data_IF_026473320213
#
_entry.id   IF_026473320213
#
_cell.length_a   1.000
_cell.length_b   1.000
_cell.length_c   1.000
_cell.angle_alpha   90.00
_cell.angle_beta   90.00
_cell.angle_gamma   90.00
#
_symmetry.space_group_name_H-M   'P 1'
#
loop_
_entity.id
_entity.type
_entity.pdbx_description
1 polymer ?
#
# COMPACT_ATOMS: atom_id res chain seq x y z
N UNK A 1 -10.65 -14.04 24.28
CA UNK A 1 -9.45 -15.14 23.33
C UNK A 1 -8.72 -14.41 23.15
N UNK A 2 -7.36 -14.82 22.78
CA UNK A 2 -5.86 -13.92 22.22
C UNK A 2 -6.69 -13.34 21.31
N UNK A 3 -5.78 -11.99 21.03
CA UNK A 3 -5.88 -10.92 20.01
C UNK A 3 -4.91 -11.46 18.83
N UNK A 4 -5.10 -10.88 17.76
CA UNK A 4 -4.62 -10.36 16.83
C UNK A 4 -3.01 -9.86 16.80
N UNK A 5 -2.36 -10.79 16.63
CA UNK A 5 -0.80 -10.33 16.61
C UNK A 5 -0.45 -9.92 14.55
N UNK A 6 -0.52 -8.34 14.21
CA UNK A 6 -0.47 -8.67 12.97
C UNK A 6 0.84 -7.88 12.62
N UNK A 7 1.03 -8.37 11.66
CA UNK A 7 2.71 -7.63 10.52
C UNK A 7 1.93 -7.06 9.36
N UNK A 8 2.47 -5.60 9.59
CA UNK A 8 1.87 -4.79 8.43
C UNK A 8 3.17 -4.34 7.90
N UNK A 9 2.95 -3.74 6.13
CA UNK A 9 3.58 -3.31 5.26
C UNK A 9 2.98 -2.70 4.49
N UNK A 10 3.61 -1.70 3.62
CA UNK A 10 2.35 -1.16 2.26
C UNK A 10 2.44 -1.69 1.34
N UNK A 11 3.37 -2.93 1.34
CA UNK A 11 3.66 -4.12 0.17
C UNK A 11 3.02 -5.64 0.58
N UNK A 12 2.27 -5.60 1.29
CA UNK A 12 2.51 -6.99 1.72
C UNK A 12 0.59 -7.11 1.60
N UNK A 13 0.03 -6.45 0.81
CA UNK A 13 -1.09 -7.07 0.04
C UNK A 13 -1.12 -8.18 -0.79
N UNK A 14 -1.22 -8.95 -0.85
CA UNK A 14 -0.79 -10.26 -2.11
C UNK A 14 0.29 -10.16 -1.65
N UNK A 15 1.42 -10.07 -1.26
CA UNK A 15 2.78 -10.65 -1.16
C UNK A 15 2.71 -11.82 -0.04
N UNK A 16 3.62 -12.45 -0.19
CA UNK A 16 3.70 -14.11 0.53
C UNK A 16 5.39 -14.36 1.19
N UNK A 17 5.10 -13.12 2.18
CA UNK A 17 6.80 -12.90 2.42
C UNK A 17 7.27 -13.77 3.58
N UNK A 18 6.19 -14.93 4.18
CA UNK A 18 6.60 -15.54 5.41
C UNK A 18 5.99 -16.84 4.62
N UNK A 19 6.69 -18.03 4.70
CA UNK A 19 5.99 -19.50 5.07
C UNK A 19 4.36 -19.80 5.43
N UNK A 20 3.54 -20.76 4.81
CA UNK A 20 2.76 -21.10 5.68
C UNK A 20 2.94 -21.47 7.14
N UNK A 21 2.71 -21.58 8.20
CA UNK A 21 2.73 -22.44 9.04
C UNK A 21 1.58 -22.06 10.25
N UNK A 22 1.09 -22.98 10.88
CA UNK A 22 0.27 -23.21 11.80
C UNK A 22 0.90 -22.07 12.66
N UNK A 23 0.00 -21.43 13.04
CA UNK A 23 0.23 -19.88 13.47
C UNK A 23 -1.03 -19.47 13.76
N UNK A 24 -2.05 -19.73 15.37
CA UNK A 24 -2.89 -19.13 15.48
C UNK A 24 -3.10 -17.26 15.65
N UNK A 25 -4.05 -16.87 15.43
CA UNK A 25 -4.07 -15.60 15.76
C UNK A 25 -3.16 -14.32 14.95
N UNK A 26 -2.04 -15.05 14.41
CA UNK A 26 -0.72 -14.54 13.97
C UNK A 26 -1.41 -14.20 11.96
N UNK A 27 -1.62 -12.58 11.61
CA UNK A 27 -1.82 -12.55 10.07
C UNK A 27 -0.61 -11.43 9.13
N UNK A 28 -0.22 -11.43 8.20
CA UNK A 28 0.08 -10.59 7.47
C UNK A 28 -0.59 -10.06 6.48
N UNK A 29 -0.45 -8.61 6.54
CA UNK A 29 -1.23 -7.83 5.51
C UNK A 29 -0.72 -6.72 5.10
N UNK A 30 -1.13 -5.85 4.51
CA UNK A 30 -1.06 -4.35 3.57
C UNK A 30 -2.32 -3.99 3.68
N UNK A 31 -2.10 -2.23 3.73
CA UNK A 31 -3.08 -1.48 3.50
C UNK A 31 -4.63 -1.93 3.58
N UNK A 32 -5.12 -3.03 2.44
CA UNK A 32 -6.12 -3.32 2.53
C UNK A 32 -6.64 -3.82 3.23
N UNK A 33 -5.78 -5.35 3.29
CA UNK A 33 -5.87 -6.29 4.34
C UNK A 33 -6.02 -5.56 6.63
N UNK A 34 -5.34 -4.88 6.41
CA UNK A 34 -5.38 -3.76 7.57
C UNK A 34 -6.60 -3.42 7.98
N UNK A 35 -7.03 -2.27 7.00
CA UNK A 35 -7.81 -1.62 6.39
C UNK A 35 -9.12 -2.60 7.11
N UNK A 36 -9.36 -3.45 6.48
CA UNK A 36 -10.55 -4.18 5.69
C UNK A 36 -10.77 -4.91 7.61
N UNK A 37 -9.30 -5.58 8.36
CA UNK A 37 -9.39 -5.83 9.80
C UNK A 37 -10.44 -4.73 10.83
N UNK A 38 -10.06 -3.36 10.52
CA UNK A 38 -9.99 -2.62 11.36
C UNK A 38 -11.64 -2.06 11.24
N UNK A 39 -11.88 -1.96 10.12
CA UNK A 39 -13.06 -1.52 9.80
C UNK A 39 -14.25 -2.92 10.11
N UNK A 40 -14.06 -4.01 10.17
CA UNK A 40 -14.70 -5.20 10.54
C UNK A 40 -14.95 -5.16 12.00
N UNK A 41 -13.86 -4.73 12.85
CA UNK A 41 -13.99 -4.94 14.27
C UNK A 41 -14.17 -3.54 14.21
N UNK A 42 -14.60 -2.14 14.17
CA UNK A 42 -15.19 -0.71 14.53
C UNK A 42 -16.17 -0.91 14.00
N UNK A 43 -16.58 -1.74 13.22
CA UNK A 43 -18.52 -1.84 12.69
C UNK A 43 -19.05 -0.84 11.16
N UNK A 44 -17.27 -0.60 10.92
CA UNK A 44 -17.32 0.39 9.95
C UNK A 44 -17.39 -0.22 8.30
N UNK A 45 -17.85 -1.15 8.21
CA UNK A 45 -17.92 -1.84 6.86
C UNK A 45 -18.93 -1.25 5.99
N UNK A 46 -18.63 -0.80 4.48
CA UNK A 46 -19.21 -0.36 3.96
C UNK A 46 -19.32 -1.04 2.54
N UNK A 47 -20.05 -0.36 1.54
CA UNK A 47 -19.94 -0.94 -0.17
C UNK A 47 -18.19 -0.79 -0.20
N UNK A 48 -17.93 -1.26 -0.52
CA UNK A 48 -16.59 -1.14 -1.48
C UNK A 48 -17.11 -1.14 -2.95
N UNK A 49 -16.56 -0.30 -3.55
CA UNK A 49 -16.10 0.78 -5.23
C UNK A 49 -15.19 0.26 -5.45
N UNK A 50 -15.54 -0.18 -6.53
CA UNK A 50 -13.90 -0.92 -7.58
C UNK A 50 -13.30 0.98 -8.14
N UNK A 51 -12.11 0.90 -8.06
CA UNK A 51 -11.61 1.80 -9.01
C UNK A 51 -12.30 2.34 -10.28
N UNK A 52 -12.81 1.72 -11.00
CA UNK A 52 -13.20 1.71 -12.31
C UNK A 52 -14.61 2.65 -11.83
N UNK A 53 -14.96 2.02 -11.30
CA UNK A 53 -16.66 3.08 -10.76
C UNK A 53 -16.74 4.36 -9.99
N UNK A 54 -15.02 4.73 -9.11
CA UNK A 54 -14.82 5.81 -8.78
C UNK A 54 -14.47 6.64 -9.87
N UNK A 55 -13.65 6.43 -11.08
CA UNK A 55 -12.93 7.24 -11.63
C UNK A 55 -14.38 7.79 -12.77
N UNK A 56 -15.57 6.81 -12.62
CA UNK A 56 -16.85 6.90 -13.49
C UNK A 56 -17.48 8.34 -12.03
N UNK A 57 -17.79 8.15 -10.91
CA UNK A 57 -17.89 8.83 -10.25
C UNK A 57 -17.14 10.13 -10.26
N UNK A 58 -16.35 10.35 -10.26
CA UNK A 58 -15.19 11.29 -9.94
C UNK A 58 -15.55 12.32 -11.41
N UNK A 59 -15.54 11.62 -12.82
CA UNK A 59 -15.57 12.29 -13.93
C UNK A 59 -17.02 13.21 -13.95
N UNK A 60 -18.45 12.47 -13.21
CA UNK A 60 -19.46 13.17 -13.11
C UNK A 60 -19.27 14.11 -12.02
N UNK A 61 -18.53 14.05 -11.42
CA UNK A 61 -18.30 14.93 -10.02
C UNK A 61 -17.58 16.99 -11.25
N UNK A 62 -16.31 16.13 -12.17
CA UNK A 62 -15.74 17.22 -12.89
C UNK A 62 -16.65 17.84 -13.58
N UNK A 63 -17.20 17.09 -14.26
CA UNK A 63 -18.38 17.56 -15.24
C UNK A 63 -19.43 18.55 -15.16
N UNK A 64 -19.86 18.48 -13.50
CA UNK A 64 -20.97 19.24 -12.99
C UNK A 64 -20.40 20.54 -12.48
N UNK A 65 -18.70 20.72 -12.16
CA UNK A 65 -18.11 21.63 -11.69
C UNK A 65 -17.45 22.43 -12.97
N UNK A 66 -17.51 21.69 -14.34
CA UNK A 66 -16.18 22.15 -15.38
C UNK A 66 -17.36 23.80 -16.04
N UNK A 67 -16.29 24.60 -16.37
CA UNK A 67 -16.65 25.80 -16.81
C UNK A 67 -14.90 26.18 -18.25
N UNK A 68 -15.34 26.86 -18.89
CA UNK A 68 -14.25 27.72 -19.71
C UNK A 68 -13.16 27.75 -19.03
N UNK A 69 -13.10 28.10 -17.98
CA UNK A 69 -11.89 29.18 -16.68
C UNK A 69 -11.23 28.04 -15.99
N UNK A 70 -11.97 26.64 -15.52
CA UNK A 70 -11.23 25.63 -15.15
C UNK A 70 -9.91 25.44 -15.62
N UNK A 71 -8.76 25.26 -15.00
CA UNK A 71 -7.59 24.56 -15.28
C UNK A 71 -7.74 23.10 -16.03
N UNK A 72 -8.68 22.37 -15.99
CA UNK A 72 -8.80 20.84 -16.20
C UNK A 72 -9.79 20.93 -17.92
N UNK A 73 -10.55 21.76 -18.10
CA UNK A 73 -11.18 22.28 -19.17
C UNK A 73 -10.89 21.86 -20.38
N UNK A 74 -9.75 21.96 -20.91
CA UNK A 74 -8.87 21.76 -22.01
C UNK A 74 -8.72 20.40 -22.38
N UNK A 75 -8.33 19.79 -21.29
CA UNK A 75 -7.75 18.24 -20.69
C UNK A 75 -9.13 17.53 -20.97
N UNK A 76 -10.03 17.97 -19.99
CA UNK A 76 -11.32 16.89 -20.11
C UNK A 76 -11.93 16.90 -21.23
N UNK A 77 -12.29 17.77 -21.48
CA UNK A 77 -12.78 17.94 -23.36
C UNK A 77 -12.08 17.21 -24.19
N UNK A 78 -11.01 16.88 -23.93
CA UNK A 78 -10.14 15.94 -25.21
C UNK A 78 -10.34 14.06 -24.36
N UNK A 79 -9.97 14.12 -23.03
CA UNK A 79 -10.04 12.82 -22.63
C UNK A 79 -10.77 12.93 -21.19
N UNK A 80 -11.79 13.01 -21.23
CA UNK A 80 -12.78 12.93 -19.79
C UNK A 80 -12.39 11.82 -18.65
N UNK A 81 -12.08 10.66 -19.26
CA UNK A 81 -11.98 9.62 -18.47
C UNK A 81 -10.29 9.56 -17.66
N UNK A 82 -9.21 9.57 -18.74
CA UNK A 82 -8.01 10.07 -18.22
C UNK A 82 -7.42 10.97 -17.41
N UNK A 83 -8.22 12.48 -17.65
CA UNK A 83 -8.40 13.72 -16.75
C UNK A 83 -9.13 12.82 -15.31
N UNK A 84 -9.98 12.32 -15.11
CA UNK A 84 -10.70 11.55 -14.13
C UNK A 84 -10.26 10.81 -13.34
N UNK A 85 -9.19 9.87 -13.96
CA UNK A 85 -8.13 8.90 -13.44
C UNK A 85 -7.15 9.81 -12.60
N UNK A 86 -6.37 10.44 -13.76
CA UNK A 86 -5.22 11.75 -12.91
C UNK A 86 -5.44 12.11 -11.78
N UNK A 87 -6.76 12.95 -11.90
CA UNK A 87 -7.26 13.81 -10.81
C UNK A 87 -7.51 13.38 -9.34
N UNK A 88 -8.36 12.04 -9.83
CA UNK A 88 -8.51 11.08 -8.59
C UNK A 88 -7.83 10.61 -7.72
N UNK A 89 -6.74 10.15 -8.61
CA UNK A 89 -5.44 10.04 -8.04
C UNK A 89 -4.33 10.76 -7.20
N UNK A 90 -4.63 12.30 -7.44
CA UNK A 90 -4.31 13.20 -6.54
C UNK A 90 -5.06 13.50 -5.38
N UNK A 91 -6.32 13.65 -5.46
CA UNK A 91 -7.19 13.64 -4.42
C UNK A 91 -7.23 12.34 -3.84
N UNK A 92 -7.24 11.56 -4.00
CA UNK A 92 -6.83 10.29 -2.89
C UNK A 92 -5.57 10.54 -2.52
N UNK A 93 -4.54 10.80 -3.06
CA UNK A 93 -2.73 10.89 -2.57
C UNK A 93 -3.42 11.85 -1.23
N UNK A 94 -3.98 12.96 -1.42
CA UNK A 94 -3.83 14.18 -0.36
C UNK A 94 -4.98 13.65 0.86
N UNK A 95 -5.91 12.97 0.29
CA UNK A 95 -6.58 12.14 1.42
C UNK A 95 -5.63 11.38 2.75
N UNK A 96 -4.90 10.74 2.03
CA UNK A 96 -4.23 9.49 2.61
C UNK A 96 -2.70 10.15 3.15
N UNK A 97 -2.42 11.45 2.73
CA UNK A 97 -1.24 12.33 3.22
C UNK A 97 -2.19 13.37 4.26
N UNK A 98 -2.85 13.33 4.79
CA UNK A 98 -3.81 13.85 5.89
C UNK A 98 -4.93 15.23 5.08
N UNK A 99 -4.98 15.06 4.04
CA UNK A 99 -5.86 16.56 3.50
C UNK A 99 -7.47 16.31 4.10
N UNK A 100 -8.05 16.93 4.42
CA UNK A 100 -9.94 16.66 5.18
C UNK A 100 -10.50 17.14 4.09
N UNK A 101 -10.25 17.56 2.70
CA UNK A 101 -10.63 17.80 2.41
C UNK A 101 -11.36 19.39 2.08
N UNK A 102 -10.46 20.41 2.43
CA UNK A 102 -10.49 21.81 2.84
C UNK A 102 -9.53 22.41 2.54
N UNK A 103 -9.47 22.81 2.39
CA UNK A 103 -8.00 24.01 1.80
C UNK A 103 -8.13 25.01 2.43
N UNK A 104 -7.21 25.80 3.12
CA UNK A 104 -6.91 27.61 3.83
C UNK A 104 -7.36 27.99 2.82
N UNK A 105 -6.79 29.51 3.33
CA UNK A 105 -6.57 30.87 2.43
C UNK A 105 -6.24 31.34 1.45
N UNK A 106 -6.72 32.04 0.37
CA UNK A 106 -6.04 32.22 -0.58
C UNK A 106 -5.12 30.73 -1.39
N UNK A 107 -5.92 30.44 -2.45
CA UNK A 107 -5.44 29.41 -3.05
C UNK A 107 -4.93 29.82 -3.95
N UNK A 108 -3.89 28.77 -4.79
CA UNK A 108 -3.30 29.14 -6.42
C UNK A 108 -5.11 28.47 -6.89
N UNK A 109 -5.28 29.40 -8.45
CA UNK A 109 -6.36 28.87 -9.11
C UNK A 109 -6.87 27.30 -9.44
N UNK A 110 -5.48 26.27 -9.71
CA UNK A 110 -6.00 25.30 -9.80
C UNK A 110 -6.53 24.64 -8.28
N UNK A 111 -5.93 24.83 -7.10
CA UNK A 111 -6.27 24.23 -6.08
C UNK A 111 -7.79 25.20 -5.64
N UNK A 112 -8.71 26.29 -5.94
CA UNK A 112 -9.64 26.43 -5.91
C UNK A 112 -10.71 25.67 -6.85
N UNK A 113 -10.27 25.23 -8.36
CA UNK A 113 -10.90 24.86 -9.14
C UNK A 113 -11.08 23.44 -8.33
N UNK A 114 -10.28 22.54 -7.70
CA UNK A 114 -10.30 21.08 -7.19
C UNK A 114 -10.75 21.45 -5.83
N UNK A 115 -11.00 22.57 -5.29
CA UNK A 115 -11.99 22.79 -4.03
C UNK A 115 -13.94 22.60 -4.70
N UNK A 116 -13.70 23.29 -5.37
CA UNK A 116 -15.12 23.16 -6.08
C UNK A 116 -15.58 21.53 -6.41
N UNK A 117 -14.75 21.05 -6.95
CA UNK A 117 -14.82 19.92 -7.81
C UNK A 117 -15.20 19.29 -5.95
N UNK A 118 -14.20 19.33 -5.27
CA UNK A 118 -14.51 18.49 -4.08
C UNK A 118 -15.86 18.36 -3.29
N UNK A 119 -16.16 19.69 -3.05
CA UNK A 119 -17.88 20.29 -2.72
C UNK A 119 -19.02 18.99 -2.91
N UNK A 120 -18.65 18.78 -3.92
CA UNK A 120 -19.88 17.70 -5.23
C UNK A 120 -19.27 16.42 -4.98
N UNK A 121 -17.43 16.27 -4.73
CA UNK A 121 -17.50 14.50 -4.56
C UNK A 121 -17.31 13.92 -2.98
N UNK A 122 -17.18 15.47 -2.11
CA UNK A 122 -17.49 14.90 -0.86
C UNK A 122 -19.17 13.71 -0.40
N UNK A 123 -20.10 14.32 -1.60
CA UNK A 123 -21.39 14.05 -1.26
C UNK A 123 -21.61 12.56 -2.46
N UNK A 124 -20.98 12.14 -3.49
CA UNK A 124 -21.47 11.36 -4.50
C UNK A 124 -20.03 10.01 -4.63
N UNK A 125 -19.26 10.91 -4.41
CA UNK A 125 -18.15 10.01 -4.67
C UNK A 125 -17.52 8.63 -3.79
N UNK A 126 -17.54 7.53 -3.33
CA UNK A 126 -17.21 6.81 -3.03
C UNK A 126 -15.56 6.84 -2.05
N UNK A 127 -15.87 6.53 -0.73
CA UNK A 127 -14.62 6.99 0.28
C UNK A 127 -13.31 6.40 -0.42
N UNK A 128 -12.36 7.44 -0.24
CA UNK A 128 -11.07 6.81 -0.61
C UNK A 128 -10.19 5.91 0.23
N UNK A 129 -9.41 5.37 0.46
CA UNK A 129 -8.31 4.57 1.13
C UNK A 129 -8.15 5.67 2.37
N UNK A 130 -7.37 6.91 2.16
CA UNK A 130 -7.22 7.83 2.87
C UNK A 130 -8.54 8.91 3.85
N UNK A 131 -9.58 8.56 3.05
CA UNK A 131 -10.94 8.96 3.85
C UNK A 131 -11.27 7.66 4.97
N UNK A 132 -11.23 6.70 4.20
CA UNK A 132 -11.54 4.99 5.36
C UNK A 132 -10.52 5.56 6.48
N UNK A 133 -9.33 5.61 6.37
CA UNK A 133 -8.60 5.68 7.59
C UNK A 133 -8.88 6.80 8.60
N UNK A 134 -9.45 8.00 7.98
CA UNK A 134 -9.90 8.90 8.92
C UNK A 134 -10.50 8.64 9.39
N UNK A 135 -12.07 8.06 9.26
CA UNK A 135 -13.34 7.30 10.02
C UNK A 135 -12.47 6.31 10.63
N UNK A 136 -11.86 5.63 9.96
CA UNK A 136 -11.36 4.15 11.55
C UNK A 136 -10.41 5.21 11.98
N UNK A 137 -9.60 5.96 12.24
CA UNK A 137 -8.71 6.92 13.10
C UNK A 137 -9.91 7.32 14.14
N UNK A 138 -10.78 8.00 13.93
CA UNK A 138 -11.59 8.62 14.94
C UNK A 138 -12.44 7.38 15.88
N UNK A 139 -12.67 6.00 15.27
CA UNK A 139 -13.32 5.27 16.17
C UNK A 139 -12.72 4.28 16.70
N UNK A 140 -11.47 4.70 16.91
CA UNK A 140 -10.23 3.96 17.44
C UNK A 140 -10.46 5.01 18.84
N UNK A 141 -10.66 6.13 18.83
CA UNK A 141 -10.88 6.87 19.81
C UNK A 141 -12.05 6.28 21.05
N UNK A 142 -13.34 5.59 20.46
CA UNK A 142 -14.40 4.52 21.34
C UNK A 142 -14.08 3.33 21.58
N UNK A 143 -13.73 2.53 20.33
CA UNK A 143 -13.51 1.58 20.52
C UNK A 143 -12.17 0.86 20.06
N UNK A 144 -12.13 -0.32 20.73
CA UNK A 144 -10.79 -0.96 20.90
C UNK A 144 -10.66 -1.92 20.32
N UNK A 145 -9.86 -2.54 18.33
CA UNK A 145 -9.87 -3.81 17.77
C UNK A 145 -9.45 -4.45 18.43
N UNK A 146 -9.40 -6.12 18.62
CA UNK A 146 -9.13 -7.17 19.13
C UNK A 146 -7.35 -7.16 18.42
N UNK A 147 -6.62 -6.83 18.41
CA UNK A 147 -5.31 -6.48 18.04
C UNK A 147 -4.49 -6.16 19.28
N UNK A 148 -3.74 -7.37 19.78
CA UNK A 148 -2.74 -7.69 21.00
C UNK A 148 -1.29 -6.77 20.39
N UNK A 149 -0.64 -7.35 19.11
CA UNK A 149 0.25 -6.32 18.65
C UNK A 149 0.42 -6.21 16.94
N UNK A 150 1.19 -4.78 16.82
CA UNK A 150 1.41 -4.74 15.22
C UNK A 150 3.00 -4.46 14.98
N UNK A 151 3.53 -5.49 14.01
CA UNK A 151 4.67 -5.20 13.71
C UNK A 151 4.70 -4.83 12.53
N UNK A 152 5.70 -3.36 12.27
CA UNK A 152 6.22 -2.69 11.23
C UNK A 152 7.11 -3.47 10.23
N UNK A 153 6.91 -3.83 8.91
CA UNK A 153 7.61 -3.65 8.06
C UNK A 153 8.74 -3.13 7.38
N UNK A 154 8.12 -1.37 8.00
CA UNK A 154 9.01 -0.34 7.36
C UNK A 154 9.12 0.51 8.69
N UNK A 155 9.89 1.86 8.52
CA UNK A 155 9.94 2.56 9.62
C UNK A 155 8.28 3.51 9.48
N UNK A 156 8.13 3.77 11.07
CA UNK A 156 6.28 4.17 11.21
C UNK A 156 6.68 5.85 10.27
N UNK A 157 8.05 6.08 9.56
CA UNK A 157 7.90 7.64 9.55
C UNK A 157 7.83 7.64 7.88
N UNK A 158 8.11 6.63 7.45
CA UNK A 158 8.01 6.09 5.55
C UNK A 158 6.22 5.96 5.66
N UNK A 159 5.80 5.63 6.59
CA UNK A 159 3.92 5.56 6.50
C UNK A 159 3.97 7.40 6.32
N UNK A 160 2.92 6.63 4.94
CA UNK A 160 1.52 7.83 4.98
C UNK A 160 0.98 8.51 5.89
N UNK A 161 0.53 9.81 6.19
CA UNK A 161 0.08 10.44 7.61
C UNK A 161 -1.09 9.74 7.99
N UNK A 162 -2.27 9.41 7.16
CA UNK A 162 -2.83 8.90 7.83
C UNK A 162 -2.92 7.15 8.55
N UNK A 163 -2.51 6.45 7.81
CA UNK A 163 -1.58 5.43 8.31
C UNK A 163 -0.55 5.06 9.49
N UNK A 164 0.15 6.29 9.67
CA UNK A 164 0.41 7.02 11.51
C UNK A 164 -0.13 7.45 11.94
N UNK A 165 -1.38 8.05 11.90
CA UNK A 165 -2.72 8.38 12.86
C UNK A 165 -3.32 7.25 13.28
N UNK A 166 -3.81 6.07 12.30
CA UNK A 166 -4.39 4.95 12.57
C UNK A 166 -3.04 3.95 13.50
N UNK A 167 -2.45 3.66 13.49
CA UNK A 167 -0.96 2.94 13.69
C UNK A 167 -0.80 3.82 15.21
N UNK A 168 -0.62 4.72 15.94
CA UNK A 168 -0.18 5.69 16.77
C UNK A 168 -1.60 5.33 17.90
N UNK A 169 -2.23 5.18 17.25
CA UNK A 169 -3.75 4.37 18.25
C UNK A 169 -3.70 2.71 18.19
N UNK A 170 -3.04 2.55 18.09
CA UNK A 170 -2.65 0.71 18.12
C UNK A 170 -1.51 0.09 18.73
N UNK A 171 -1.65 -1.46 19.67
CA UNK A 171 -0.51 -1.75 20.34
C UNK A 171 1.14 -2.09 18.95
N UNK A 172 1.76 -0.93 18.51
CA UNK A 172 2.75 -0.75 17.71
C UNK A 172 4.42 -1.40 18.07
N UNK A 173 4.99 -3.16 18.12
CA UNK A 173 5.73 -2.96 18.59
C UNK A 173 7.24 -2.98 17.72
N UNK A 174 8.51 -2.82 18.43
CA UNK A 174 9.42 -2.84 17.49
C UNK A 174 9.46 -4.50 17.20
N UNK A 175 10.25 -4.18 16.01
CA UNK A 175 9.90 -5.65 15.15
C UNK A 175 11.73 -5.17 14.04
N UNK A 176 12.68 -6.51 14.61
CA UNK A 176 13.90 -6.60 13.86
C UNK A 176 13.67 -7.83 12.96
N UNK A 177 14.07 -7.40 11.93
CA UNK A 177 14.31 -8.59 11.04
C UNK A 177 16.04 -9.22 11.07
N UNK A 178 16.26 -10.48 11.96
CA UNK A 178 17.02 -11.17 11.67
C UNK A 178 17.61 -11.36 10.87
N UNK A 179 19.24 -11.70 10.27
CA UNK A 179 19.70 -11.94 9.36
C UNK A 179 19.55 -13.48 9.36
N UNK A 180 19.10 -14.33 8.72
CA UNK A 180 19.14 -15.57 8.87
C UNK A 180 19.77 -16.42 8.05
N UNK A 181 20.26 -15.60 6.86
CA UNK A 181 20.93 -16.46 5.95
C UNK A 181 22.17 -16.64 6.24
N UNK A 182 22.60 -17.55 5.27
CA UNK A 182 24.42 -18.03 5.46
C UNK A 182 24.62 -17.18 4.40
N UNK A 183 26.53 -17.67 4.23
CA UNK A 183 26.86 -17.46 2.46
C UNK A 183 27.00 -15.61 1.96
N UNK A 184 26.23 -15.46 1.06
CA UNK A 184 26.20 -14.13 0.51
C UNK A 184 25.05 -13.45 0.39
N UNK A 185 23.93 -14.16 0.86
CA UNK A 185 22.56 -13.92 1.42
C UNK A 185 22.22 -13.31 2.74
N UNK A 186 23.31 -14.08 3.71
CA UNK A 186 23.32 -13.69 5.16
C UNK A 186 23.72 -12.32 5.40
N UNK A 187 25.01 -11.93 4.21
CA UNK A 187 25.73 -10.85 4.12
C UNK A 187 24.80 -9.63 3.73
N UNK A 188 23.90 -10.08 2.31
CA UNK A 188 22.55 -9.31 1.71
C UNK A 188 21.65 -8.78 2.80
N UNK A 189 21.52 -9.56 3.64
CA UNK A 189 20.19 -9.53 4.45
C UNK A 189 20.80 -8.52 5.18
N UNK A 190 22.03 -8.58 6.21
CA UNK A 190 22.55 -7.57 6.61
C UNK A 190 22.63 -6.37 6.42
N UNK A 191 23.35 -5.82 5.09
CA UNK A 191 23.03 -5.03 4.74
C UNK A 191 22.24 -4.05 4.23
N UNK A 192 21.24 -4.80 4.25
CA UNK A 192 19.65 -4.05 4.07
C UNK A 192 19.13 -3.81 5.26
N UNK A 193 19.24 -4.64 6.51
CA UNK A 193 19.36 -4.25 7.96
C UNK A 193 19.61 -3.23 8.19
N UNK A 194 21.11 -2.83 8.08
CA UNK A 194 21.54 -1.65 8.20
C UNK A 194 21.26 -0.49 7.27
N UNK A 195 21.12 -1.10 5.92
CA UNK A 195 19.97 0.25 5.54
C UNK A 195 18.93 0.64 5.60
N UNK A 196 18.32 -0.18 6.00
CA UNK A 196 16.72 0.31 6.79
C UNK A 196 16.96 0.96 7.67
N UNK A 197 18.08 0.78 8.83
CA UNK A 197 18.40 1.54 10.02
C UNK A 197 18.77 3.03 9.27
N UNK A 198 18.84 3.27 7.77
CA UNK A 198 19.32 4.40 7.71
C UNK A 198 20.79 4.88 7.64
N UNK A 199 21.59 3.49 6.97
CA UNK A 199 22.79 3.46 6.94
C UNK A 199 23.24 3.27 5.30
N UNK A 200 24.21 3.61 5.04
CA UNK A 200 25.15 3.87 3.51
C UNK A 200 25.57 2.50 3.29
N UNK A 201 25.61 1.67 3.20
CA UNK A 201 25.87 0.46 3.17
C UNK A 201 26.90 0.12 1.58
N UNK A 202 28.16 0.02 1.56
CA UNK A 202 29.01 0.56 1.00
C UNK A 202 28.84 -0.98 -0.73
N UNK A 203 29.27 -0.60 -1.74
CA UNK A 203 29.16 -1.82 -2.75
C UNK A 203 29.58 -3.03 -1.95
N UNK A 204 28.55 -4.02 -2.04
CA UNK A 204 29.42 -5.63 -2.08
C UNK A 204 29.62 -6.30 -3.02
N UNK A 205 30.53 -7.12 -2.78
CA UNK A 205 31.40 -7.82 -3.64
C UNK A 205 30.21 -9.01 -3.62
N UNK A 206 30.29 -9.06 -5.05
CA UNK A 206 29.27 -10.80 -5.77
C UNK A 206 29.78 -11.91 -4.98
N UNK A 207 29.75 -12.59 -4.29
CA UNK A 207 29.85 -13.96 -4.60
C UNK A 207 28.75 -15.38 -4.93
N UNK A 208 29.53 -15.91 -6.01
CA UNK A 208 28.79 -17.29 -6.08
C UNK A 208 28.93 -18.36 -5.16
N UNK A 209 27.97 -18.07 -4.32
CA UNK A 209 27.98 -19.48 -3.37
C UNK A 209 26.17 -19.99 -3.26
N UNK A 210 25.21 -19.68 -3.97
CA UNK A 210 24.15 -20.37 -4.54
C UNK A 210 23.12 -19.95 -3.78
N UNK A 211 23.09 -19.21 -2.79
CA UNK A 211 22.60 -18.62 -1.36
C UNK A 211 21.82 -17.11 -2.16
N UNK A 212 22.27 -16.56 -3.29
CA UNK A 212 21.38 -15.79 -3.61
C UNK A 212 21.42 -16.23 -5.96
N UNK A 213 20.52 -16.16 -6.20
CA UNK A 213 20.33 -16.17 -7.46
C UNK A 213 19.95 -15.21 -8.40
N UNK A 214 20.50 -14.81 -9.19
CA UNK A 214 20.14 -13.76 -10.15
C UNK A 214 19.13 -13.82 -11.76
N UNK A 215 17.95 -14.00 -11.82
CA UNK A 215 17.94 -15.29 -13.18
C UNK A 215 17.54 -13.62 -14.08
N UNK A 216 17.84 -13.73 -15.22
CA UNK A 216 17.25 -12.54 -16.50
C UNK A 216 16.64 -13.33 -17.31
N UNK A 217 15.55 -12.99 -17.72
CA UNK A 217 14.56 -13.48 -18.95
C UNK A 217 14.22 -12.60 -20.02
N UNK A 218 13.96 -12.79 -21.16
CA UNK A 218 13.33 -11.69 -22.19
C UNK A 218 12.66 -11.41 -21.89
N UNK A 219 11.98 -12.83 -21.39
CA UNK A 219 9.95 -12.65 -21.75
C UNK A 219 10.04 -13.14 -20.35
N UNK A 220 8.28 -12.66 -19.99
CA UNK A 220 7.87 -13.42 -18.56
C UNK A 220 7.09 -15.05 -18.53
N UNK A 221 7.19 -15.52 -19.52
CA UNK A 221 6.67 -16.90 -20.25
C UNK A 221 8.18 -17.45 -19.96
N UNK A 222 9.23 -17.78 -20.17
CA UNK A 222 10.42 -17.69 -20.27
C UNK A 222 11.05 -17.56 -18.90
N UNK A 223 10.43 -16.73 -17.66
CA UNK A 223 11.09 -16.85 -16.57
C UNK A 223 10.29 -17.89 -15.73
N UNK A 224 9.08 -17.46 -16.03
CA UNK A 224 8.39 -18.89 -15.04
C UNK A 224 8.45 -20.54 -15.92
N UNK A 225 8.73 -20.52 -16.38
CA UNK A 225 9.06 -21.63 -16.86
C UNK A 225 10.72 -22.25 -16.26
N UNK A 226 11.48 -20.95 -16.43
CA UNK A 226 12.70 -21.32 -15.82
C UNK A 226 12.51 -21.23 -14.49
N UNK A 227 11.78 -20.50 -13.51
CA UNK A 227 10.95 -20.78 -12.44
C UNK A 227 10.42 -21.78 -11.62
N UNK A 228 9.54 -22.35 -12.79
CA UNK A 228 9.03 -24.09 -12.10
C UNK A 228 9.78 -24.91 -11.98
N UNK A 229 11.01 -25.31 -12.80
CA UNK A 229 12.04 -25.95 -13.28
C UNK A 229 12.93 -25.59 -12.09
N UNK A 230 13.16 -24.76 -11.39
CA UNK A 230 14.38 -24.37 -10.40
C UNK A 230 13.32 -24.51 -8.98
N UNK A 231 11.84 -24.44 -8.95
CA UNK A 231 11.38 -25.02 -7.30
C UNK A 231 10.96 -26.09 -7.03
N UNK A 232 11.08 -26.72 -8.08
CA UNK A 232 10.55 -28.59 -7.68
C UNK A 232 11.53 -29.07 -6.70
N UNK A 233 12.49 -28.68 -6.72
CA UNK A 233 13.37 -29.21 -5.89
C UNK A 233 14.10 -28.36 -4.62
N UNK A 234 13.82 -27.07 -4.90
CA UNK A 234 14.56 -25.85 -3.76
C UNK A 234 14.21 -26.50 -2.46
N UNK A 235 14.86 -25.48 -1.46
CA UNK A 235 14.60 -25.30 0.22
C UNK A 235 14.29 -23.88 0.28
N UNK A 236 13.58 -24.07 1.35
CA UNK A 236 12.79 -22.13 1.80
C UNK A 236 13.43 -20.94 0.69
N UNK A 237 13.13 -21.01 -0.40
CA UNK A 237 13.52 -19.57 -1.23
C UNK A 237 12.35 -18.66 -1.06
N UNK A 238 12.61 -17.16 -1.25
CA UNK A 238 12.19 -15.86 -1.02
C UNK A 238 12.03 -15.61 -2.96
N UNK A 239 11.18 -15.35 -3.70
CA UNK A 239 11.01 -15.16 -4.83
C UNK A 239 11.02 -13.61 -4.56
N UNK A 240 11.99 -12.63 -5.39
CA UNK A 240 11.99 -11.09 -5.10
C UNK A 240 11.53 -10.63 -6.78
N UNK A 241 10.99 -9.99 -7.12
CA UNK A 241 10.41 -9.55 -8.60
C UNK A 241 10.42 -8.12 -8.33
N UNK A 242 11.15 -7.51 -9.65
CA UNK A 242 10.72 -6.15 -9.64
C UNK A 242 10.04 -5.25 -10.02
N UNK A 243 9.01 -6.47 -11.09
CA UNK A 243 7.73 -5.66 -11.24
C UNK A 243 6.53 -7.06 -11.64
N UNK A 244 5.35 -6.76 -11.35
CA UNK A 244 3.83 -7.71 -11.32
C UNK A 244 4.20 -9.02 -11.14
N UNK A 245 4.67 -9.46 -9.99
CA UNK A 245 4.72 -10.39 -9.68
C UNK A 245 3.71 -11.15 -9.38
N UNK A 246 2.18 -11.18 -9.76
CA UNK A 246 1.12 -11.82 -9.84
C UNK A 246 1.33 -13.21 -11.04
N UNK A 247 1.74 -13.35 -11.77
CA UNK A 247 2.05 -14.49 -12.90
C UNK A 247 3.07 -15.44 -12.23
N UNK A 248 4.04 -14.53 -11.52
CA UNK A 248 4.91 -15.55 -11.24
C UNK A 248 4.77 -16.47 -10.03
N UNK A 249 2.99 -15.79 -9.40
CA UNK A 249 2.54 -16.75 -8.00
C UNK A 249 1.73 -17.76 -8.98
N UNK A 250 1.36 -17.34 -9.59
CA UNK A 250 0.48 -18.54 -10.38
C UNK A 250 1.17 -19.88 -10.81
N UNK A 251 2.63 -19.76 -11.05
CA UNK A 251 3.27 -20.42 -11.93
C UNK A 251 4.29 -21.42 -10.33
N UNK A 252 3.68 -20.77 -9.08
CA UNK A 252 3.84 -22.32 -7.75
C UNK A 252 2.88 -22.64 -7.19
#
# INVERSE_FOLDING_TARGET
MPGLRVTFGLHLDGQRAVQPADRLGEITVGPLGLLAILETHLGLLGEQSSRAERIVQYRECLAKADGVAVFYHASFATDPQGVADALLEWRDLWHLHGWDGHFDDVLPARLRDLAAVEEIAARQLAPSLGERLARVHRELDRRTPPIESVRLAEALEALPKRWREVLARLPVVAWTLEAAGEGFLGRLQEALRRAAAGEKPGRMPWQEDGSVRVARSETRFLAGAWLANEVADAPSTLLVSTLENARLDESL
#
